data_IF_496160178096
#
_entry.id   IF_496160178096
#
_cell.length_a   1.000
_cell.length_b   1.000
_cell.length_c   1.000
_cell.angle_alpha   90.00
_cell.angle_beta   90.00
_cell.angle_gamma   90.00
#
_symmetry.space_group_name_H-M   'P 1'
#
loop_
_entity.id
_entity.type
_entity.pdbx_description
1 polymer ?
#
# COMPACT_ATOMS: atom_id res chain seq x y z
N UNK A 1 25.89 -10.54 -29.55
CA UNK A 1 24.70 -10.70 -28.76
C UNK A 1 23.76 -10.67 -29.04
N UNK A 2 23.47 -12.00 -28.48
CA UNK A 2 22.05 -12.88 -29.16
C UNK A 2 21.38 -11.92 -28.88
N UNK A 3 20.15 -11.73 -30.18
CA UNK A 3 18.68 -11.13 -30.43
C UNK A 3 17.89 -11.49 -29.56
N UNK A 4 18.08 -11.84 -28.06
CA UNK A 4 16.53 -12.27 -27.10
C UNK A 4 15.38 -11.20 -27.27
N UNK A 5 14.58 -11.90 -27.91
CA UNK A 5 13.02 -11.26 -27.93
C UNK A 5 12.79 -10.06 -26.94
N UNK A 6 12.59 -9.13 -26.98
CA UNK A 6 12.16 -7.84 -26.30
C UNK A 6 11.19 -8.23 -24.86
N UNK A 7 10.37 -9.21 -25.57
CA UNK A 7 8.98 -9.72 -24.27
C UNK A 7 8.65 -11.26 -24.71
N UNK A 8 9.24 -12.29 -23.73
CA UNK A 8 8.92 -14.07 -24.18
C UNK A 8 6.84 -13.70 -24.17
N UNK A 9 6.99 -14.61 -25.40
CA UNK A 9 5.27 -15.20 -25.19
C UNK A 9 4.54 -15.59 -24.03
N UNK A 10 5.54 -15.89 -22.99
CA UNK A 10 4.92 -16.18 -21.68
C UNK A 10 4.34 -14.73 -21.01
N UNK A 11 5.70 -13.79 -21.00
CA UNK A 11 4.89 -12.34 -20.44
C UNK A 11 3.74 -11.72 -21.17
N UNK A 12 3.37 -12.23 -22.37
CA UNK A 12 1.97 -11.26 -23.00
C UNK A 12 1.14 -11.96 -22.58
N UNK A 13 1.03 -13.30 -22.45
CA UNK A 13 -0.09 -14.08 -22.34
C UNK A 13 -0.27 -13.92 -20.59
N UNK A 14 0.51 -13.65 -19.71
CA UNK A 14 0.56 -13.21 -18.80
C UNK A 14 -0.33 -11.78 -17.83
N UNK A 15 0.24 -11.18 -19.27
CA UNK A 15 -0.15 -9.49 -19.05
C UNK A 15 -2.01 -9.79 -19.04
N UNK A 16 -2.23 -10.32 -20.20
CA UNK A 16 -3.89 -10.72 -20.88
C UNK A 16 -4.29 -11.53 -19.54
N UNK A 17 -4.11 -12.38 -19.19
CA UNK A 17 -4.62 -13.17 -17.85
C UNK A 17 -4.77 -12.45 -16.94
N UNK A 18 -3.65 -11.46 -15.94
CA UNK A 18 -3.51 -10.83 -15.10
C UNK A 18 -4.65 -9.52 -15.16
N UNK A 19 -5.08 -8.93 -16.85
CA UNK A 19 -5.80 -7.81 -17.11
C UNK A 19 -7.20 -8.37 -17.33
N UNK A 20 -7.61 -9.55 -17.32
CA UNK A 20 -8.48 -10.09 -17.99
C UNK A 20 -9.16 -10.26 -16.47
N UNK A 21 -8.44 -11.39 -15.39
CA UNK A 21 -8.49 -11.06 -14.09
C UNK A 21 -8.93 -10.09 -13.25
N UNK A 22 -8.58 -9.25 -13.10
CA UNK A 22 -9.08 -7.58 -12.79
C UNK A 22 -10.34 -7.43 -13.93
N UNK A 23 -10.94 -7.66 -14.47
CA UNK A 23 -11.91 -7.40 -15.08
C UNK A 23 -13.05 -8.10 -14.95
N UNK A 24 -13.11 -9.59 -14.60
CA UNK A 24 -14.02 -10.48 -14.32
C UNK A 24 -14.34 -10.05 -12.91
N UNK A 25 -12.76 -10.11 -12.17
CA UNK A 25 -13.03 -10.33 -10.54
C UNK A 25 -12.60 -8.57 -9.48
N UNK A 26 -12.33 -8.32 -10.21
CA UNK A 26 -11.75 -6.84 -9.31
C UNK A 26 -12.77 -5.57 -9.80
N UNK A 27 -13.54 -5.98 -11.37
CA UNK A 27 -14.38 -4.81 -11.57
C UNK A 27 -15.09 -4.05 -10.51
N UNK A 28 -15.72 -4.80 -9.34
CA UNK A 28 -16.75 -4.72 -8.25
C UNK A 28 -15.93 -3.35 -7.58
N UNK A 29 -14.93 -2.89 -7.94
CA UNK A 29 -14.53 -1.47 -6.87
C UNK A 29 -14.65 -0.35 -7.47
N UNK A 30 -14.99 -0.33 -8.63
CA UNK A 30 -15.87 1.15 -9.42
C UNK A 30 -16.92 1.06 -8.92
N UNK A 31 -17.91 0.61 -8.04
CA UNK A 31 -18.96 0.70 -7.67
C UNK A 31 -18.84 0.38 -6.20
N UNK A 32 -18.18 -0.41 -4.95
CA UNK A 32 -18.14 -0.89 -3.86
C UNK A 32 -17.16 -0.25 -3.14
N UNK A 33 -16.02 0.02 -3.86
CA UNK A 33 -14.97 0.97 -3.71
C UNK A 33 -13.73 0.00 -2.88
N UNK A 34 -13.24 -0.03 -1.50
CA UNK A 34 -12.49 -0.77 -0.95
C UNK A 34 -13.12 -2.54 -0.62
N UNK A 35 -14.16 -1.95 -0.53
CA UNK A 35 -15.52 -3.56 -0.24
C UNK A 35 -15.86 -4.62 -1.28
N UNK A 36 -15.27 -3.95 -2.18
CA UNK A 36 -15.07 -5.49 -3.20
C UNK A 36 -13.88 -5.89 -3.65
N UNK A 37 -12.71 -6.08 -2.47
CA UNK A 37 -11.63 -6.36 -2.26
C UNK A 37 -11.59 -7.31 -1.28
N UNK A 38 -11.51 -8.75 -1.37
CA UNK A 38 -11.11 -9.28 -0.71
C UNK A 38 -10.40 -10.76 -1.46
N UNK A 39 -11.14 -11.61 -1.08
CA UNK A 39 -10.43 -12.70 -2.04
C UNK A 39 -10.00 -13.04 -2.81
N UNK A 40 -10.52 -11.85 -3.83
CA UNK A 40 -10.08 -11.57 -5.61
C UNK A 40 -8.76 -11.17 -5.56
N UNK A 41 -8.62 -10.11 -4.62
CA UNK A 41 -7.58 -9.00 -4.66
C UNK A 41 -6.33 -10.27 -4.49
N UNK A 42 -6.62 -11.00 -2.88
CA UNK A 42 -5.20 -11.74 -2.57
C UNK A 42 -5.12 -12.17 -3.69
N UNK A 43 -5.78 -13.00 -4.43
CA UNK A 43 -5.42 -13.90 -5.25
C UNK A 43 -4.53 -13.33 -6.46
N UNK A 44 -4.73 -12.48 -6.75
CA UNK A 44 -4.14 -11.39 -7.96
C UNK A 44 -2.80 -10.88 -7.09
N UNK A 45 -2.66 -10.44 -6.55
CA UNK A 45 -1.45 -10.15 -5.78
C UNK A 45 -0.35 -11.00 -5.13
N UNK A 46 -0.78 -12.09 -5.24
CA UNK A 46 -0.51 -13.37 -4.75
C UNK A 46 0.15 -14.14 -5.82
N UNK A 47 -0.65 -14.49 -6.51
CA UNK A 47 -0.38 -14.55 -8.29
C UNK A 47 0.75 -13.64 -8.86
N UNK A 48 0.81 -12.55 -8.75
CA UNK A 48 1.70 -11.94 -9.48
C UNK A 48 3.01 -11.89 -8.81
N UNK A 49 2.95 -11.62 -7.37
CA UNK A 49 4.27 -12.13 -6.57
C UNK A 49 5.14 -13.58 -6.91
N UNK A 50 3.94 -14.83 -6.82
CA UNK A 50 4.36 -15.90 -7.47
C UNK A 50 5.06 -16.44 -8.37
N UNK A 51 3.88 -15.54 -9.79
CA UNK A 51 4.85 -14.85 -11.12
C UNK A 51 6.51 -14.81 -10.76
N UNK A 52 6.61 -13.85 -10.00
CA UNK A 52 7.91 -13.10 -10.32
C UNK A 52 8.90 -14.09 -9.55
N UNK A 53 8.22 -14.73 -8.62
CA UNK A 53 9.12 -15.77 -8.12
C UNK A 53 9.81 -16.94 -9.03
N UNK A 54 9.06 -17.72 -9.42
CA UNK A 54 8.92 -18.25 -10.49
C UNK A 54 10.00 -18.31 -11.64
N UNK A 55 9.92 -16.64 -12.30
CA UNK A 55 11.07 -16.24 -13.10
C UNK A 55 12.49 -15.98 -12.35
N UNK A 56 12.05 -15.53 -11.19
CA UNK A 56 13.35 -15.34 -10.64
C UNK A 56 14.20 -17.32 -10.67
N UNK A 57 13.65 -18.35 -10.11
CA UNK A 57 13.62 -19.76 -10.09
C UNK A 57 14.19 -20.17 -11.69
N UNK A 58 13.56 -19.77 -12.39
CA UNK A 58 13.47 -19.96 -13.92
C UNK A 58 15.43 -19.05 -14.41
N UNK A 59 15.41 -18.52 -13.68
CA UNK A 59 17.10 -17.67 -14.35
C UNK A 59 18.04 -18.19 -13.14
N UNK A 60 17.56 -19.24 -12.27
CA UNK A 60 19.00 -19.17 -11.50
C UNK A 60 19.17 -17.92 -10.50
N UNK A 61 18.42 -16.95 -10.38
CA UNK A 61 18.85 -15.67 -9.39
C UNK A 61 18.21 -15.43 -7.87
N UNK A 62 17.38 -16.96 -7.66
CA UNK A 62 16.39 -16.78 -6.70
C UNK A 62 17.55 -17.48 -5.57
N UNK A 63 17.52 -16.56 -4.33
CA UNK A 63 18.60 -17.17 -3.30
C UNK A 63 17.29 -17.70 -1.88
N UNK A 64 17.34 -18.30 -1.41
CA UNK A 64 16.69 -18.57 0.17
C UNK A 64 16.54 -17.37 0.95
N UNK A 65 17.73 -16.46 0.69
CA UNK A 65 17.35 -14.93 1.60
C UNK A 65 16.53 -14.01 0.98
N UNK A 66 15.78 -14.31 -0.08
CA UNK A 66 14.59 -13.39 -0.68
C UNK A 66 13.35 -13.64 0.17
N UNK A 67 13.05 -15.08 0.51
CA UNK A 67 12.11 -15.44 1.45
C UNK A 67 11.70 -13.88 2.34
N UNK A 68 12.53 -13.52 2.94
CA UNK A 68 12.85 -12.29 3.49
C UNK A 68 12.05 -10.95 3.27
N UNK A 69 11.57 -11.03 1.77
CA UNK A 69 11.21 -9.78 1.10
C UNK A 69 9.88 -10.03 0.59
N UNK A 70 9.61 -11.98 0.33
CA UNK A 70 8.64 -12.55 -0.26
C UNK A 70 7.56 -12.29 1.10
N UNK A 71 7.80 -13.30 1.55
CA UNK A 71 6.79 -13.46 2.91
C UNK A 71 5.95 -12.44 2.66
N UNK A 72 6.23 -11.13 3.71
CA UNK A 72 5.70 -9.56 3.70
C UNK A 72 4.54 -9.63 2.50
N UNK A 73 5.02 -9.64 1.60
CA UNK A 73 4.28 -9.32 0.30
C UNK A 73 3.01 -10.69 0.36
N UNK A 74 3.26 -11.61 1.05
CA UNK A 74 2.29 -12.70 0.51
C UNK A 74 1.39 -12.43 2.00
N UNK A 75 1.77 -11.81 2.87
CA UNK A 75 1.05 -11.71 4.11
C UNK A 75 0.32 -10.25 3.76
N UNK A 76 0.65 -9.45 3.04
CA UNK A 76 -0.07 -8.30 2.34
C UNK A 76 -0.84 -8.71 1.36
N UNK A 77 -0.59 -9.57 0.74
CA UNK A 77 -1.86 -10.21 -0.09
C UNK A 77 -2.78 -10.70 0.41
N UNK A 78 -2.20 -11.49 1.67
CA UNK A 78 -3.52 -12.16 2.22
C UNK A 78 -4.23 -11.45 3.45
N UNK A 79 -3.96 -10.40 3.74
CA UNK A 79 -4.86 -9.02 4.28
C UNK A 79 -5.87 -8.73 3.89
N UNK A 80 -6.30 -8.60 2.46
CA UNK A 80 -7.53 -8.32 1.84
C UNK A 80 -8.43 -9.42 1.95
N UNK A 81 -8.22 -10.79 1.91
CA UNK A 81 -8.99 -11.75 2.41
C UNK A 81 -9.47 -12.11 3.84
N UNK A 82 -8.35 -11.17 4.65
CA UNK A 82 -8.51 -11.69 6.33
C UNK A 82 -9.71 -10.37 7.17
N UNK A 83 -9.33 -9.04 6.66
CA UNK A 83 -10.13 -8.04 7.09
C UNK A 83 -10.40 -7.14 6.57
N UNK A 84 -11.63 -6.34 6.47
CA UNK A 84 -12.89 -5.21 5.80
C UNK A 84 -11.55 -4.05 5.85
N UNK A 85 -11.67 -3.79 7.29
CA UNK A 85 -10.27 -2.29 7.64
C UNK A 85 -10.49 -1.21 6.16
N UNK A 86 -11.49 -0.16 5.76
CA UNK A 86 -11.30 0.55 5.16
C UNK A 86 -10.25 1.85 5.05
N UNK A 87 -10.15 1.68 6.65
CA UNK A 87 -8.71 2.87 6.35
C UNK A 87 -7.41 2.29 5.89
N UNK A 88 -7.07 0.92 6.08
CA UNK A 88 -6.15 0.38 5.43
C UNK A 88 -5.80 -0.34 4.07
N UNK A 89 -6.40 -0.80 3.64
CA UNK A 89 -6.59 -1.45 1.95
C UNK A 89 -6.34 -0.40 1.32
N UNK A 90 -6.65 0.89 1.21
CA UNK A 90 -6.29 1.83 0.26
C UNK A 90 -4.88 1.76 0.51
N UNK A 91 -3.99 2.06 1.47
CA UNK A 91 -2.85 2.22 1.53
C UNK A 91 -1.88 1.05 1.03
N UNK A 92 -2.63 -0.16 1.54
CA UNK A 92 -1.51 -1.55 1.25
C UNK A 92 -2.36 -1.60 -0.11
N UNK A 93 -3.16 -1.26 -1.22
CA UNK A 93 -3.43 -1.29 -2.39
C UNK A 93 -2.32 -0.20 -2.83
N UNK A 94 -2.09 0.97 -2.85
CA UNK A 94 -0.78 1.57 -3.61
C UNK A 94 0.30 1.59 -3.22
N UNK A 95 0.80 0.69 -1.83
CA UNK A 95 2.40 0.26 -1.45
C UNK A 95 2.82 -0.35 -1.83
N UNK A 96 1.80 -1.76 -2.42
CA UNK A 96 1.97 -3.09 -3.04
C UNK A 96 2.92 -3.07 -3.75
N UNK A 97 2.45 -2.41 -4.81
CA UNK A 97 3.52 -2.16 -6.83
C UNK A 97 5.07 -1.65 -6.13
N UNK A 98 4.73 -0.90 -5.17
CA UNK A 98 5.99 -0.33 -5.12
C UNK A 98 6.70 -1.21 -4.51
N UNK A 99 6.68 -1.90 -3.23
CA UNK A 99 7.42 -2.84 -2.64
C UNK A 99 7.37 -4.12 -3.43
N UNK A 100 6.60 -4.50 -3.91
CA UNK A 100 6.80 -5.38 -5.22
C UNK A 100 8.61 -5.10 -6.16
N UNK A 101 7.98 -3.87 -6.85
CA UNK A 101 8.88 -3.76 -7.45
C UNK A 101 10.11 -3.38 -6.80
N UNK A 102 10.22 -3.34 -5.55
CA UNK A 102 11.44 -2.86 -4.74
C UNK A 102 12.31 -4.15 -4.61
N UNK A 103 11.32 -5.11 -4.13
CA UNK A 103 11.74 -6.48 -3.79
C UNK A 103 12.22 -6.61 -5.43
N UNK A 104 11.61 -7.07 -6.41
CA UNK A 104 12.00 -7.87 -7.61
C UNK A 104 13.31 -6.85 -8.30
N UNK A 105 13.08 -5.47 -8.01
CA UNK A 105 14.44 -4.80 -8.24
C UNK A 105 15.76 -5.18 -7.83
N UNK A 106 15.35 -5.60 -6.37
CA UNK A 106 16.71 -5.94 -5.48
C UNK A 106 16.79 -7.05 -6.26
N UNK A 107 16.46 -8.24 -6.16
CA UNK A 107 16.64 -9.77 -6.41
C UNK A 107 16.85 -9.86 -8.03
N UNK A 108 17.31 -9.17 -8.72
CA UNK A 108 17.64 -9.21 -10.07
C UNK A 108 18.85 -8.77 -9.82
N UNK A 109 19.89 -8.06 -9.03
CA UNK A 109 20.97 -7.56 -8.92
C UNK A 109 22.02 -8.25 -8.83
N UNK A 110 22.88 -8.72 -9.45
CA UNK A 110 23.96 -9.30 -9.91
C UNK A 110 24.82 -8.83 -8.25
N UNK A 111 25.38 -10.23 -7.27
CA UNK A 111 26.14 -10.37 -6.26
C UNK A 111 25.27 -9.18 -4.96
N UNK A 112 24.10 -9.42 -5.09
CA UNK A 112 23.09 -8.23 -4.10
C UNK A 112 23.29 -8.52 -3.01
N UNK A 113 24.21 -9.48 -2.20
CA UNK A 113 24.74 -9.55 -0.85
C UNK A 113 25.63 -8.88 -0.63
N UNK A 114 26.79 -8.24 -1.19
CA UNK A 114 27.81 -7.48 -1.34
C UNK A 114 27.23 -6.15 -1.54
N UNK A 115 26.05 -5.78 -2.07
CA UNK A 115 25.91 -4.11 -1.62
C UNK A 115 25.85 -3.50 -0.97
N UNK A 116 26.10 -2.50 -0.50
CA UNK A 116 25.54 -1.56 0.58
C UNK A 116 24.18 -0.79 -0.04
N UNK A 117 23.72 -0.80 0.70
CA UNK A 117 21.75 0.21 0.75
C UNK A 117 22.75 2.04 0.83
N UNK A 118 23.20 2.16 -0.10
CA UNK A 118 23.56 3.82 0.03
C UNK A 118 22.73 4.75 -0.23
N UNK A 119 22.68 5.73 -0.59
CA UNK A 119 22.17 6.94 -0.85
C UNK A 119 22.07 6.87 -2.15
N UNK A 120 22.86 6.46 -3.03
CA UNK A 120 23.38 6.00 -4.45
C UNK A 120 22.51 4.77 -4.91
N UNK A 121 22.76 3.78 -4.11
CA UNK A 121 21.66 2.34 -4.71
C UNK A 121 20.50 2.74 -4.68
N UNK A 122 19.65 3.79 -3.91
CA UNK A 122 18.23 4.34 -3.77
C UNK A 122 18.35 4.66 -5.16
N UNK A 123 18.80 5.71 -5.19
CA UNK A 123 18.73 6.48 -6.67
C UNK A 123 18.30 5.45 -7.59
N UNK A 124 19.75 4.29 -7.66
CA UNK A 124 19.89 3.79 -8.76
C UNK A 124 18.38 2.44 -8.56
N UNK A 125 17.57 2.15 -7.83
CA UNK A 125 16.66 1.49 -7.67
C UNK A 125 15.17 2.07 -7.91
N UNK A 126 15.53 3.30 -7.64
CA UNK A 126 14.31 4.35 -8.13
C UNK A 126 14.06 4.70 -9.62
N UNK A 127 15.79 4.54 -10.44
CA UNK A 127 15.41 4.82 -11.31
C UNK A 127 15.30 3.07 -12.15
N UNK A 128 15.38 2.34 -11.87
CA UNK A 128 15.23 0.93 -12.21
C UNK A 128 12.91 0.82 -11.78
N UNK A 129 13.10 1.19 -10.60
CA UNK A 129 11.51 1.19 -10.93
C UNK A 129 10.86 2.08 -12.06
N UNK A 130 11.12 3.23 -12.25
CA UNK A 130 10.98 4.20 -13.08
C UNK A 130 11.16 3.95 -14.18
N UNK A 131 12.24 2.74 -14.76
CA UNK A 131 12.63 2.27 -16.19
C UNK A 131 11.21 1.93 -16.68
N UNK A 132 10.11 1.40 -15.90
CA UNK A 132 9.00 0.87 -17.02
C UNK A 132 8.35 1.92 -17.91
N UNK A 133 8.61 3.05 -17.61
CA UNK A 133 8.43 4.36 -18.61
C UNK A 133 9.00 4.09 -19.63
N UNK A 134 10.20 3.92 -19.86
CA UNK A 134 10.51 3.59 -21.11
C UNK A 134 10.09 2.50 -22.23
N UNK A 135 9.79 1.31 -21.75
CA UNK A 135 9.35 -0.07 -21.99
C UNK A 135 7.93 0.62 -22.49
N UNK A 136 7.17 1.96 -22.30
CA UNK A 136 6.12 1.82 -22.37
C UNK A 136 5.73 1.91 -24.03
N UNK A 137 6.12 2.79 -24.41
CA UNK A 137 5.85 2.57 -26.05
C UNK A 137 6.43 1.15 -26.76
N UNK A 138 7.14 0.56 -26.58
CA UNK A 138 7.84 -0.82 -26.81
C UNK A 138 6.31 -2.16 -26.15
N UNK A 139 5.72 -1.85 -25.33
CA UNK A 139 4.88 -2.99 -25.29
C UNK A 139 3.59 -2.66 -25.36
N UNK A 140 3.08 -1.06 -26.03
CA UNK A 140 2.44 -0.90 -27.13
C UNK A 140 2.11 -1.76 -28.15
N UNK A 141 3.55 -1.50 -28.88
CA UNK A 141 4.28 -1.46 -30.22
C UNK A 141 3.52 -2.67 -30.48
N UNK A 142 4.41 -3.98 -29.49
CA UNK A 142 4.31 -5.93 -29.07
C UNK A 142 2.91 -6.08 -28.72
N UNK A 143 2.34 -5.50 -28.23
CA UNK A 143 0.79 -5.35 -27.90
C UNK A 143 0.12 -5.48 -29.48
N UNK A 144 0.00 -4.15 -29.72
CA UNK A 144 -0.32 -4.04 -31.05
C UNK A 144 0.12 -5.34 -31.99
N UNK A 145 1.28 -5.53 -32.31
CA UNK A 145 1.53 -6.45 -33.11
C UNK A 145 1.34 -8.07 -32.92
N UNK A 146 1.10 -7.92 -31.65
CA UNK A 146 0.38 -9.74 -31.24
C UNK A 146 -0.85 -9.92 -31.77
N UNK A 147 -1.39 -8.87 -31.25
CA UNK A 147 -2.86 -8.73 -31.72
C UNK A 147 -3.00 -8.71 -33.07
N UNK A 148 -1.87 -8.13 -34.31
CA UNK A 148 -1.68 -7.59 -35.80
C UNK A 148 -1.20 -8.83 -35.95
N UNK A 149 -0.93 -10.08 -35.16
CA UNK A 149 0.52 -10.56 -36.01
C UNK A 149 0.03 -10.92 -37.24
N UNK A 150 1.67 -10.56 -37.69
CA UNK A 150 2.02 -10.55 -39.07
C UNK A 150 2.39 -12.18 -39.53
N UNK A 151 2.18 -12.88 -39.02
CA UNK A 151 2.46 -14.25 -39.59
C UNK A 151 2.24 -14.32 -41.48
N UNK A 152 3.38 -14.59 -42.05
CA UNK A 152 3.22 -14.70 -43.53
C UNK A 152 2.28 -15.54 -44.16
N UNK A 153 0.58 -15.79 -43.57
CA UNK A 153 -0.01 -16.38 -44.24
C UNK A 153 -1.07 -15.35 -44.93
N UNK A 154 -1.23 -15.67 -46.13
CA UNK A 154 -2.12 -14.90 -47.27
C UNK A 154 -3.14 -14.12 -46.89
N UNK A 155 -2.49 -12.92 -45.85
CA UNK A 155 -3.54 -12.04 -45.45
C UNK A 155 -3.73 -10.50 -46.21
N UNK A 156 -3.72 -10.83 -47.18
CA UNK A 156 -4.49 -9.45 -47.90
C UNK A 156 -6.09 -9.51 -47.84
N UNK A 157 -6.24 -10.75 -47.91
CA UNK A 157 -7.91 -11.16 -47.31
C UNK A 157 -8.77 -10.78 -46.21
N UNK A 158 -8.03 -11.14 -45.20
CA UNK A 158 -8.17 -10.73 -43.67
C UNK A 158 -8.12 -8.87 -43.69
N UNK A 159 -7.22 -8.24 -44.15
CA UNK A 159 -7.48 -6.98 -43.66
C UNK A 159 -8.28 -6.73 -44.79
N UNK A 160 -8.83 -6.34 -46.11
CA UNK A 160 -9.37 -6.10 -46.98
C UNK A 160 -11.12 -6.68 -46.10
N UNK A 161 -11.48 -7.72 -45.90
CA UNK A 161 -12.17 -7.85 -44.80
C UNK A 161 -12.35 -7.33 -43.88
N UNK A 162 -11.71 -6.64 -42.92
CA UNK A 162 -11.88 -5.90 -41.86
C UNK A 162 -11.71 -4.38 -41.69
N UNK A 163 -11.08 -3.90 -43.08
CA UNK A 163 -11.61 -2.43 -43.86
C UNK A 163 -12.44 -2.61 -44.56
N UNK A 164 -13.15 -3.65 -44.73
CA UNK A 164 -14.78 -3.30 -45.60
C UNK A 164 -16.50 -3.56 -44.55
N UNK A 165 -15.74 -4.26 -43.43
CA UNK A 165 -16.24 -4.15 -42.51
C UNK A 165 -16.50 -3.22 -41.20
N UNK A 166 -15.03 -2.43 -41.29
CA UNK A 166 -15.48 -1.11 -40.63
C UNK A 166 -15.98 -0.24 -41.60
N UNK A 167 -15.88 -0.26 -43.19
CA UNK A 167 -16.41 0.89 -43.83
C UNK A 167 -17.97 0.83 -43.47
N UNK A 168 -18.59 -0.48 -43.44
CA UNK A 168 -19.52 -1.21 -43.91
C UNK A 168 -19.99 -0.25 -42.14
N UNK A 169 -19.68 -0.73 -40.74
CA UNK A 169 -19.63 -0.37 -39.83
C UNK A 169 -20.32 1.14 -39.82
N UNK A 170 -19.62 1.97 -40.56
CA UNK A 170 -19.19 3.85 -40.40
C UNK A 170 -20.34 4.04 -41.75
N UNK A 171 -20.75 3.56 -42.79
CA UNK A 171 -21.59 4.00 -43.25
C UNK A 171 -22.91 3.20 -42.60
N UNK A 172 -23.37 1.70 -41.77
CA UNK A 172 -24.41 1.86 -41.50
C UNK A 172 -24.52 2.85 -40.13
N UNK A 173 -23.53 3.34 -39.60
CA UNK A 173 -23.86 4.39 -38.37
C UNK A 173 -24.12 5.83 -38.69
N UNK A 174 -23.88 5.80 -40.16
CA UNK A 174 -24.92 6.92 -40.42
C UNK A 174 -26.16 6.90 -41.17
N UNK A 175 -25.89 5.86 -42.53
CA UNK A 175 -26.90 5.50 -43.10
C UNK A 175 -28.41 5.43 -42.43
N UNK A 176 -27.74 4.34 -41.29
CA UNK A 176 -29.63 3.53 -40.58
C UNK A 176 -30.16 5.28 -39.74
N UNK A 177 -29.49 5.27 -38.70
CA UNK A 177 -30.14 6.37 -38.35
C UNK A 177 -30.97 7.43 -39.37
N UNK A 178 -30.84 7.87 -40.28
CA UNK A 178 -30.97 8.81 -41.06
C UNK A 178 -32.10 7.91 -42.20
N UNK A 179 -32.18 6.99 -42.28
CA UNK A 179 -33.71 5.99 -42.75
C UNK A 179 -34.10 5.93 -41.53
N UNK A 180 -34.12 5.65 -40.41
CA UNK A 180 -34.92 5.39 -39.18
C UNK A 180 -35.87 6.84 -38.85
N UNK A 181 -34.83 8.19 -39.29
CA UNK A 181 -35.96 9.48 -39.21
C UNK A 181 -36.81 9.56 -40.05
N UNK A 182 -36.92 9.17 -41.58
CA UNK A 182 -37.67 9.36 -42.46
C UNK A 182 -38.78 8.43 -42.51
N UNK A 183 -38.61 7.02 -42.09
CA UNK A 183 -39.58 5.67 -41.84
C UNK A 183 -39.69 5.27 -40.63
N UNK A 184 -41.27 5.92 -39.91
CA UNK A 184 -41.23 5.44 -38.59
C UNK A 184 -41.14 3.67 -38.61
N UNK A 185 -41.43 3.10 -39.74
CA UNK A 185 -41.66 1.92 -39.40
C UNK A 185 -40.67 0.86 -39.72
N UNK A 186 -39.85 1.53 -40.73
CA UNK A 186 -38.28 0.82 -40.51
C UNK A 186 -37.32 1.17 -39.19
N UNK A 187 -37.74 2.27 -38.27
CA UNK A 187 -37.65 2.77 -37.41
C UNK A 187 -37.89 1.27 -35.88
N UNK A 188 -39.20 1.36 -35.82
CA UNK A 188 -39.74 0.27 -35.37
C UNK A 188 -39.02 -0.84 -35.42
N UNK A 189 -38.61 -1.59 -35.87
CA UNK A 189 -38.13 -2.89 -36.70
C UNK A 189 -37.04 -2.55 -36.72
N UNK A 190 -36.06 -1.97 -36.27
CA UNK A 190 -34.91 -1.95 -36.24
C UNK A 190 -34.26 -1.58 -34.80
N UNK A 191 -35.68 -0.80 -33.80
CA UNK A 191 -35.35 -0.83 -32.61
C UNK A 191 -34.60 -2.27 -31.81
N UNK A 192 -35.04 -3.35 -31.79
CA UNK A 192 -34.15 -4.45 -31.18
C UNK A 192 -33.08 -4.26 -31.55
N UNK A 193 -32.72 -4.24 -33.07
CA UNK A 193 -31.20 -4.27 -33.28
C UNK A 193 -30.09 -3.22 -32.42
N UNK A 194 -30.81 -1.60 -32.83
CA UNK A 194 -30.07 -0.92 -32.05
C UNK A 194 -30.19 -0.89 -30.21
N UNK A 195 -30.98 -1.61 -29.66
CA UNK A 195 -31.24 -1.82 -28.40
C UNK A 195 -30.09 -2.79 -27.92
N UNK A 196 -29.69 -3.64 -28.72
CA UNK A 196 -28.75 -4.73 -28.85
C UNK A 196 -27.32 -4.40 -29.15
N UNK A 197 -27.38 -3.46 -30.15
CA UNK A 197 -26.02 -2.28 -30.47
C UNK A 197 -25.84 -2.15 -28.87
N UNK A 198 -26.30 -1.08 -28.59
CA UNK A 198 -26.45 -0.17 -27.39
C UNK A 198 -26.21 -0.56 -26.48
N UNK A 199 -26.51 -2.12 -26.09
CA UNK A 199 -26.66 -3.20 -25.17
C UNK A 199 -25.10 -3.33 -24.95
N UNK A 200 -24.27 -3.74 -26.22
CA UNK A 200 -23.24 -4.05 -26.54
C UNK A 200 -21.84 -2.85 -26.12
N UNK A 201 -22.52 -2.24 -26.88
CA UNK A 201 -21.49 -0.85 -26.49
C UNK A 201 -22.15 -0.01 -25.70
N UNK A 202 -22.57 -0.54 -24.71
CA UNK A 202 -22.83 0.19 -22.95
C UNK A 202 -21.62 1.04 -22.72
N UNK A 203 -21.63 1.61 -21.85
CA UNK A 203 -20.44 2.54 -21.48
C UNK A 203 -19.69 1.91 -20.19
N UNK A 204 -20.26 0.89 -19.89
CA UNK A 204 -19.67 -0.40 -18.93
C UNK A 204 -18.23 -0.99 -19.53
N UNK A 205 -18.91 -1.70 -21.07
CA UNK A 205 -18.00 -2.67 -21.65
C UNK A 205 -16.90 -2.46 -22.47
N UNK A 206 -17.39 -0.77 -22.98
CA UNK A 206 -16.41 0.01 -23.43
C UNK A 206 -15.41 0.65 -22.36
N UNK A 207 -15.62 0.72 -21.18
CA UNK A 207 -14.84 1.08 -19.85
C UNK A 207 -14.08 -0.12 -19.76
N UNK A 208 -14.56 -1.32 -19.28
CA UNK A 208 -13.95 -2.68 -19.58
C UNK A 208 -12.47 -2.46 -20.71
N UNK A 209 -13.10 -2.70 -21.57
CA UNK A 209 -12.31 -2.74 -22.97
C UNK A 209 -11.10 -1.99 -22.56
N UNK A 210 -11.23 -0.63 -22.38
CA UNK A 210 -10.30 0.21 -22.18
C UNK A 210 -9.12 0.24 -20.92
N UNK A 211 -9.82 -0.51 -19.85
CA UNK A 211 -9.20 -0.39 -18.95
C UNK A 211 -8.23 -2.00 -18.97
N UNK A 212 -8.53 -2.97 -19.81
CA UNK A 212 -8.21 -3.99 -20.12
C UNK A 212 -6.81 -3.85 -20.79
N UNK A 213 -6.90 -3.06 -21.44
CA UNK A 213 -5.86 -2.95 -22.71
C UNK A 213 -4.59 -1.70 -21.69
N UNK A 214 -5.25 -1.23 -21.15
CA UNK A 214 -4.43 -0.12 -20.07
C UNK A 214 -3.47 -0.94 -18.89
N UNK A 215 -4.10 -1.82 -18.89
CA UNK A 215 -3.83 -3.13 -17.78
C UNK A 215 -2.62 -3.88 -18.28
N UNK A 216 -2.92 -4.86 -19.51
CA UNK A 216 -2.55 -5.45 -20.19
C UNK A 216 -0.82 -4.69 -20.46
N UNK A 217 -1.12 -3.03 -21.27
CA UNK A 217 0.46 -2.70 -21.36
C UNK A 217 1.41 -2.46 -19.78
N UNK A 218 0.25 -1.87 -18.70
CA UNK A 218 1.13 -1.71 -18.02
C UNK A 218 1.81 -2.92 -16.76
N UNK A 219 1.19 -3.88 -17.05
CA UNK A 219 1.40 -5.54 -16.67
C UNK A 219 2.20 -6.33 -17.68
N UNK A 220 2.46 -5.62 -18.55
CA UNK A 220 3.46 -6.19 -19.52
C UNK A 220 4.75 -5.46 -19.23
N UNK A 221 4.58 -3.80 -19.39
CA UNK A 221 5.60 -2.94 -19.12
C UNK A 221 6.48 -3.40 -17.96
N UNK A 222 6.05 -3.36 -16.85
CA UNK A 222 6.28 -4.03 -15.33
C UNK A 222 7.38 -5.53 -15.68
N UNK A 223 6.37 -6.27 -15.99
CA UNK A 223 7.39 -7.29 -16.67
C UNK A 223 8.64 -7.53 -17.56
N UNK A 224 8.41 -6.54 -18.75
CA UNK A 224 9.44 -6.35 -19.57
C UNK A 224 10.89 -5.47 -18.33
N UNK A 225 10.39 -4.55 -18.22
CA UNK A 225 11.23 -3.40 -17.04
C UNK A 225 11.95 -4.18 -16.58
N UNK A 226 11.79 -4.64 -14.92
CA UNK A 226 11.96 -5.44 -13.94
C UNK A 226 12.36 -6.40 -14.51
N UNK A 227 12.15 -7.99 -15.27
CA UNK A 227 12.85 -8.58 -15.57
C UNK A 227 14.02 -8.95 -15.96
N UNK A 228 14.84 -8.35 -16.37
CA UNK A 228 16.27 -8.14 -16.55
C UNK A 228 17.36 -8.12 -15.65
N UNK A 229 18.71 -8.93 -15.65
CA UNK A 229 19.56 -8.96 -14.92
C UNK A 229 20.23 -7.26 -15.19
N UNK A 230 20.77 -6.94 -13.96
CA UNK A 230 21.92 -5.30 -14.23
C UNK A 230 22.93 -5.62 -13.26
N UNK A 231 23.86 -5.25 -13.69
CA UNK A 231 25.10 -4.72 -12.89
C UNK A 231 24.91 -3.52 -12.25
N UNK A 232 24.91 -3.65 -10.71
CA UNK A 232 25.23 -2.24 -10.26
C UNK A 232 26.38 -2.15 -9.61
N UNK A 233 27.56 -1.09 -10.19
CA UNK A 233 28.89 -1.10 -9.72
C UNK A 233 28.88 -0.27 -8.38
N UNK A 234 29.51 -0.86 -7.13
CA UNK A 234 29.84 0.79 -6.42
C UNK A 234 30.75 1.53 -5.99
N UNK A 235 30.04 2.28 -6.57
CA UNK A 235 30.71 3.71 -6.91
C UNK A 235 30.43 4.36 -5.79
N UNK A 236 30.53 4.33 -4.39
CA UNK A 236 30.03 5.34 -3.57
C UNK A 236 31.75 6.50 -3.84
N UNK A 237 31.44 7.38 -3.90
CA UNK A 237 32.45 8.58 -3.78
C UNK A 237 32.08 9.13 -1.88
N UNK A 238 32.98 8.10 -1.27
CA UNK A 238 33.03 8.87 -0.05
C UNK A 238 33.59 10.04 0.42
N UNK A 239 32.17 11.02 1.02
CA UNK A 239 32.24 12.60 0.99
C UNK A 239 32.86 12.39 2.59
N UNK A 240 34.22 12.79 2.76
CA UNK A 240 34.71 12.84 4.22
C UNK A 240 34.14 14.23 4.73
N UNK A 241 32.89 14.55 5.86
CA UNK A 241 32.71 15.65 6.50
C UNK A 241 33.64 15.77 7.60
N UNK A 242 33.49 17.01 7.69
CA UNK A 242 34.24 17.83 8.48
C UNK A 242 33.86 17.19 9.82
N UNK A 243 34.63 16.75 10.68
CA UNK A 243 34.24 16.32 11.82
C UNK A 243 33.53 17.10 12.96
N UNK A 244 34.66 18.54 13.06
CA UNK A 244 34.40 19.29 13.78
C UNK A 244 32.82 20.19 13.83
N UNK A 245 32.78 20.76 12.03
CA UNK A 245 31.59 20.76 11.71
C UNK A 245 30.21 20.23 12.20
N UNK A 246 30.40 19.01 12.07
CA UNK A 246 29.31 17.61 12.76
C UNK A 246 29.28 17.93 13.47
N UNK A 247 30.40 18.29 14.56
CA UNK A 247 30.16 17.64 16.13
C UNK A 247 29.14 19.57 16.72
N UNK A 248 30.02 20.27 16.07
CA UNK A 248 28.94 21.77 16.40
C UNK A 248 27.68 21.55 16.01
N UNK A 249 27.31 21.07 15.18
CA UNK A 249 25.97 21.28 14.81
C UNK A 249 25.34 20.69 15.55
N UNK A 250 25.73 19.10 15.69
CA UNK A 250 25.19 17.92 16.15
C UNK A 250 24.73 18.45 18.00
N UNK A 251 26.15 18.99 18.26
CA UNK A 251 26.10 19.36 19.70
C UNK A 251 25.20 20.55 19.99
N UNK A 252 24.71 21.06 19.27
CA UNK A 252 23.86 22.57 19.05
C UNK A 252 22.37 21.75 18.77
N UNK A 253 22.33 20.65 18.18
CA UNK A 253 20.83 20.13 18.33
C UNK A 253 20.72 19.50 19.90
N UNK A 254 21.68 18.79 19.87
CA UNK A 254 21.49 18.36 20.88
C UNK A 254 21.31 19.33 22.48
N UNK A 255 21.99 20.31 22.59
CA UNK A 255 21.62 21.19 23.82
C UNK A 255 20.23 21.46 23.63
N UNK A 256 19.51 22.35 22.92
CA UNK A 256 18.33 22.67 22.33
C UNK A 256 17.60 21.43 22.58
N UNK A 257 17.70 20.22 22.17
CA UNK A 257 16.43 18.87 23.06
C UNK A 257 17.00 19.05 24.44
N UNK A 258 17.77 18.73 25.03
CA UNK A 258 17.58 18.98 26.92
C UNK A 258 17.25 19.62 27.63
N UNK A 259 17.53 20.90 26.56
CA UNK A 259 16.55 22.29 27.46
C UNK A 259 15.24 21.87 27.21
N UNK A 260 14.77 21.91 25.80
CA UNK A 260 13.06 21.28 25.43
C UNK A 260 12.54 20.32 26.66
N UNK A 261 13.52 18.91 26.52
CA UNK A 261 13.37 17.76 27.84
C UNK A 261 13.18 18.64 28.93
N UNK A 262 14.02 19.30 29.27
CA UNK A 262 13.97 19.82 30.94
C UNK A 262 12.34 20.65 31.25
N UNK A 263 12.38 21.50 30.31
CA UNK A 263 10.72 22.26 30.22
C UNK A 263 9.90 21.11 30.27
N UNK A 264 9.85 20.20 29.21
CA UNK A 264 8.78 19.05 29.23
C UNK A 264 8.42 18.34 30.67
N UNK A 265 9.54 18.30 31.55
CA UNK A 265 9.43 17.49 32.68
C UNK A 265 8.28 17.62 33.51
N UNK A 266 8.30 19.34 33.66
CA UNK A 266 7.38 19.37 34.67
C UNK A 266 5.59 19.24 33.97
N UNK A 267 5.74 19.25 32.35
CA UNK A 267 4.05 18.56 31.52
C UNK A 267 3.92 17.47 31.74
N UNK A 268 5.20 16.33 31.62
CA UNK A 268 4.93 15.11 31.83
C UNK A 268 4.13 14.66 32.74
N UNK A 269 4.50 15.30 34.03
CA UNK A 269 3.92 14.55 35.10
C UNK A 269 2.90 14.93 35.30
N UNK A 270 1.96 15.70 34.53
CA UNK A 270 0.73 16.68 35.02
C UNK A 270 -0.13 15.53 34.17
N UNK A 271 -0.74 14.72 35.09
CA UNK A 271 -1.78 13.64 34.81
C UNK A 271 -3.04 14.04 34.41
N UNK A 272 -3.21 15.44 34.60
CA UNK A 272 -4.37 16.00 34.55
C UNK A 272 -4.96 16.63 32.74
N UNK A 273 -5.46 16.48 31.71
CA UNK A 273 -5.70 16.83 30.69
C UNK A 273 -5.96 18.41 31.00
N UNK A 274 -6.76 18.91 30.29
CA UNK A 274 -7.37 20.82 30.59
C UNK A 274 -8.93 19.87 30.31
N UNK A 275 -9.60 20.75 30.93
CA UNK A 275 -10.87 20.47 30.87
C UNK A 275 -11.87 19.99 29.85
N UNK A 276 -11.17 20.86 29.18
CA UNK A 276 -12.12 21.27 27.32
C UNK A 276 -10.99 19.89 26.50
N UNK A 277 -12.38 19.23 25.79
CA UNK A 277 -11.77 18.74 24.37
C UNK A 277 -10.92 19.43 23.75
N UNK A 278 -11.48 20.88 22.83
CA UNK A 278 -10.75 21.23 21.57
C UNK A 278 -9.26 22.00 21.92
N UNK A 279 -9.02 21.72 23.42
CA UNK A 279 -7.56 22.51 24.03
C UNK A 279 -6.58 20.97 23.90
N UNK A 280 -7.62 19.84 24.39
CA UNK A 280 -7.09 18.60 24.61
C UNK A 280 -6.57 18.05 23.53
N UNK A 281 -7.45 18.06 22.22
CA UNK A 281 -7.18 17.81 21.07
C UNK A 281 -6.59 18.56 20.23
N UNK A 282 -5.96 19.58 20.71
CA UNK A 282 -4.56 20.63 19.47
C UNK A 282 -3.60 20.18 20.69
N UNK A 283 -3.25 19.99 22.06
CA UNK A 283 -2.33 19.78 23.08
C UNK A 283 -1.66 18.28 22.48
N UNK A 284 -2.71 17.48 22.24
CA UNK A 284 -2.26 16.00 21.72
C UNK A 284 -1.68 16.20 20.32
N UNK A 285 -2.45 16.58 19.44
CA UNK A 285 -2.40 16.32 17.81
C UNK A 285 -1.26 17.22 17.40
N UNK A 286 -1.54 18.65 17.98
CA UNK A 286 0.01 19.29 17.57
C UNK A 286 0.95 18.86 18.59
N UNK A 287 1.33 18.71 19.48
CA UNK A 287 2.14 18.23 19.92
C UNK A 287 2.54 17.04 19.78
N UNK A 288 2.15 15.89 19.93
CA UNK A 288 2.40 14.46 19.46
C UNK A 288 3.17 14.94 18.17
N UNK A 289 2.49 15.29 16.99
CA UNK A 289 2.86 15.47 15.88
C UNK A 289 4.07 15.92 15.48
N UNK A 290 4.43 16.86 15.55
CA UNK A 290 5.66 17.50 16.19
C UNK A 290 6.73 17.01 16.95
N UNK A 291 6.64 15.95 17.85
CA UNK A 291 7.33 15.09 18.34
C UNK A 291 7.98 14.12 17.61
N UNK A 292 6.91 13.60 17.07
CA UNK A 292 7.21 12.63 16.17
C UNK A 292 8.11 13.15 14.70
N UNK A 293 7.44 14.04 14.16
CA UNK A 293 8.03 14.98 13.05
C UNK A 293 9.89 14.87 13.64
N UNK A 294 10.07 15.58 14.65
CA UNK A 294 11.40 16.06 15.32
C UNK A 294 12.17 14.38 15.55
N UNK A 295 11.35 13.38 16.00
CA UNK A 295 11.83 12.31 15.73
C UNK A 295 12.35 11.44 14.52
N UNK A 296 11.15 11.67 13.77
CA UNK A 296 11.78 11.43 12.05
C UNK A 296 13.03 12.15 11.93
N UNK A 297 12.76 13.62 12.08
CA UNK A 297 14.22 14.35 11.64
C UNK A 297 15.85 13.87 11.95
N UNK A 298 15.55 13.42 13.18
CA UNK A 298 16.69 13.28 14.29
C UNK A 298 16.72 11.67 13.55
N UNK A 299 16.31 10.89 13.15
CA UNK A 299 16.57 9.31 12.24
C UNK A 299 17.09 10.10 11.18
N UNK A 300 16.53 11.27 10.18
CA UNK A 300 17.06 11.33 8.65
C UNK A 300 19.04 12.18 9.35
N UNK A 301 18.66 12.43 10.24
CA UNK A 301 20.24 12.99 10.58
C UNK A 301 21.28 12.22 11.32
N UNK A 302 20.11 10.85 11.71
CA UNK A 302 21.38 9.97 11.88
C UNK A 302 22.08 8.60 10.79
N UNK A 303 20.95 8.49 9.80
CA UNK A 303 21.42 8.30 8.83
C UNK A 303 22.95 8.87 8.16
N UNK A 304 22.20 10.18 8.01
CA UNK A 304 23.34 10.86 7.29
C UNK A 304 24.93 10.82 7.44
N UNK A 305 24.92 11.09 9.10
CA UNK A 305 26.20 10.61 9.84
C UNK A 305 26.51 9.31 10.73
N UNK A 306 25.68 8.51 10.70
CA UNK A 306 26.24 7.25 10.94
C UNK A 306 27.51 6.47 10.67
N UNK A 307 27.41 6.39 9.00
CA UNK A 307 28.58 6.44 8.12
C UNK A 307 29.76 7.33 7.69
N UNK A 308 29.71 8.30 8.26
CA UNK A 308 30.44 9.25 8.12
C UNK A 308 31.31 9.88 9.00
N UNK A 309 30.71 9.38 10.55
CA UNK A 309 31.72 10.05 11.92
C UNK A 309 32.96 8.73 12.57
N UNK A 310 33.52 9.62 13.20
CA UNK A 310 34.66 8.83 14.07
C UNK A 310 34.18 8.53 15.32
N UNK A 311 34.89 7.81 16.01
CA UNK A 311 34.27 6.91 17.50
C UNK A 311 33.74 8.12 18.23
N UNK A 312 34.06 9.74 18.38
CA UNK A 312 33.34 11.09 19.60
C UNK A 312 32.83 11.18 18.61
N UNK A 313 31.72 11.17 17.48
CA UNK A 313 31.05 11.77 17.54
C UNK A 313 29.91 10.43 17.00
N UNK A 314 30.22 9.50 16.79
CA UNK A 314 29.43 8.24 17.05
C UNK A 314 28.88 8.00 18.51
N UNK A 315 29.57 8.36 19.71
CA UNK A 315 28.95 9.11 21.07
C UNK A 315 27.92 10.03 21.51
N UNK A 316 28.40 11.11 20.75
CA UNK A 316 27.41 12.20 20.79
C UNK A 316 25.93 11.38 19.96
N UNK A 317 25.96 10.68 18.75
CA UNK A 317 24.57 10.40 18.04
C UNK A 317 24.06 9.30 19.04
N UNK A 318 24.67 8.26 19.93
CA UNK A 318 24.13 7.21 20.76
C UNK A 318 23.47 8.39 22.02
N UNK A 319 24.05 9.06 21.92
CA UNK A 319 23.59 10.08 23.07
C UNK A 319 22.40 10.70 22.36
N UNK A 320 22.17 11.28 21.14
CA UNK A 320 21.44 12.18 20.58
C UNK A 320 20.16 11.25 19.94
N UNK A 321 20.51 9.47 19.86
CA UNK A 321 19.40 8.43 19.65
C UNK A 321 18.60 8.24 21.20
N UNK A 322 19.21 8.44 21.62
CA UNK A 322 18.26 8.41 23.57
C UNK A 322 17.97 9.36 23.87
N UNK A 323 18.26 10.23 23.70
CA UNK A 323 17.25 12.03 23.61
C UNK A 323 16.19 11.35 22.52
N UNK A 324 16.19 10.84 21.57
CA UNK A 324 15.06 10.78 20.75
C UNK A 324 14.23 9.55 21.10
N UNK A 325 14.90 8.61 21.43
CA UNK A 325 13.64 7.56 22.64
C UNK A 325 12.67 8.62 23.37
N UNK A 326 13.52 9.38 24.64
CA UNK A 326 12.96 9.79 25.27
C UNK A 326 11.44 11.00 24.76
N UNK A 327 11.87 11.56 23.82
CA UNK A 327 10.77 12.25 22.83
C UNK A 327 10.04 10.99 22.65
N UNK A 328 10.35 10.17 21.97
CA UNK A 328 9.24 9.35 21.06
C UNK A 328 8.14 8.78 22.78
N UNK A 329 9.05 8.22 23.79
CA UNK A 329 8.24 8.23 25.26
C UNK A 329 7.56 9.45 25.37
N UNK A 330 7.84 10.64 25.63
CA UNK A 330 6.94 11.55 25.72
C UNK A 330 5.96 11.78 25.02
N UNK A 331 5.97 11.26 23.86
CA UNK A 331 4.61 11.55 22.86
C UNK A 331 4.12 10.44 22.61
N UNK A 332 4.46 9.38 22.96
CA UNK A 332 3.42 7.83 23.38
C UNK A 332 2.55 8.13 24.19
N UNK A 333 3.20 8.64 25.43
CA UNK A 333 2.57 9.24 26.89
C UNK A 333 1.05 10.34 26.37
N UNK A 334 1.68 10.89 25.85
CA UNK A 334 0.16 11.71 25.00
C UNK A 334 -0.79 11.21 24.34
N UNK A 335 -0.15 10.30 23.86
CA UNK A 335 -1.22 9.29 23.04
C UNK A 335 -1.69 8.17 23.51
N UNK A 336 -1.24 7.66 25.20
CA UNK A 336 -1.73 6.99 25.49
C UNK A 336 -3.06 7.68 26.72
N UNK A 337 -2.51 9.08 26.84
CA UNK A 337 -3.43 9.63 27.81
C UNK A 337 -4.79 10.51 26.46
N UNK A 338 -4.61 10.38 25.30
CA UNK A 338 -5.33 10.68 24.92
C UNK A 338 -6.70 9.69 23.96
N UNK A 339 -6.13 8.50 24.12
CA UNK A 339 -6.41 7.07 24.19
C UNK A 339 -7.23 6.87 25.10
N UNK A 340 -7.06 7.32 26.75
CA UNK A 340 -7.81 6.86 27.68
C UNK A 340 -9.39 7.62 27.93
N UNK A 341 -9.17 8.45 27.68
CA UNK A 341 -9.61 9.64 27.74
C UNK A 341 -10.83 9.64 26.67
N UNK A 342 -10.45 9.40 25.45
CA UNK A 342 -11.41 9.52 24.16
C UNK A 342 -11.45 7.77 23.58
N UNK A 343 -10.72 7.05 24.33
CA UNK A 343 -10.80 5.83 23.05
C UNK A 343 -10.00 5.55 22.20
N UNK A 344 -9.79 4.65 21.31
CA UNK A 344 -9.02 4.50 20.35
C UNK A 344 -10.02 4.46 18.78
N UNK A 345 -9.14 5.37 18.13
CA UNK A 345 -9.69 5.46 16.69
C UNK A 345 -8.94 4.84 15.44
N UNK A 346 -9.03 5.03 14.27
CA UNK A 346 -7.77 4.63 13.24
C UNK A 346 -6.72 5.69 13.59
N UNK A 347 -6.70 6.70 13.43
CA UNK A 347 -6.39 7.66 13.67
C UNK A 347 -4.85 7.48 15.03
N UNK A 348 -5.62 6.85 16.15
CA UNK A 348 -4.69 7.13 17.39
C UNK A 348 -4.29 5.91 17.64
N UNK A 349 -4.95 4.73 16.90
CA UNK A 349 -4.06 3.51 16.40
C UNK A 349 -2.88 3.52 15.90
N UNK A 350 -3.19 3.86 14.77
CA UNK A 350 -1.93 4.17 13.45
C UNK A 350 -0.79 5.04 14.59
N UNK A 351 -1.03 5.85 14.44
CA UNK A 351 -0.15 7.28 15.83
C UNK A 351 0.27 6.14 17.05
N UNK A 352 -0.09 5.70 17.18
CA UNK A 352 0.56 4.61 18.35
C UNK A 352 1.49 3.59 17.65
N UNK A 353 0.63 2.96 16.80
CA UNK A 353 1.90 1.76 15.94
C UNK A 353 2.91 2.22 15.27
N UNK A 354 2.86 3.89 14.87
CA UNK A 354 4.15 4.68 14.18
C UNK A 354 5.34 5.13 15.02
N UNK A 355 4.53 5.76 16.12
CA UNK A 355 5.84 5.48 17.36
C UNK A 355 6.22 4.03 18.01
N UNK A 356 5.72 2.95 18.17
CA UNK A 356 6.15 1.73 18.24
C UNK A 356 7.14 1.45 17.01
N UNK A 357 6.63 1.74 15.81
CA UNK A 357 8.11 1.55 14.77
C UNK A 357 9.21 2.68 14.85
N UNK A 358 9.08 3.71 15.32
CA UNK A 358 9.82 4.76 15.46
C UNK A 358 10.99 4.04 17.38
N UNK A 359 10.32 3.57 17.60
CA UNK A 359 11.08 3.12 19.42
C UNK A 359 11.89 2.00 18.72
N UNK A 360 11.50 1.01 17.87
CA UNK A 360 11.90 -0.29 17.53
C UNK A 360 13.32 0.05 16.89
N UNK A 361 12.97 1.02 15.97
CA UNK A 361 14.17 1.61 14.72
C UNK A 361 15.35 1.89 15.40
N UNK A 362 15.16 3.21 16.56
CA UNK A 362 15.89 3.94 17.53
C UNK A 362 16.56 2.71 18.09
N UNK A 363 16.11 1.82 18.86
CA UNK A 363 16.84 0.68 19.77
C UNK A 363 17.72 0.13 19.38
N UNK A 364 17.48 -0.78 17.79
CA UNK A 364 18.44 -1.08 16.57
C UNK A 364 19.28 0.01 16.66
N UNK A 365 18.90 1.03 15.86
CA UNK A 365 20.08 2.22 15.67
C UNK A 365 21.03 2.25 16.80
N UNK A 366 20.43 2.55 18.37
CA UNK A 366 21.72 2.57 19.38
C UNK A 366 22.09 1.32 19.91
N UNK A 367 21.74 0.06 19.48
CA UNK A 367 22.57 -1.50 19.37
C UNK A 367 23.25 -1.44 18.36
N UNK A 368 23.51 -0.91 17.08
CA UNK A 368 24.72 -0.66 15.85
C UNK A 368 25.59 0.69 16.06
N UNK A 369 25.47 1.48 17.23
CA UNK A 369 26.75 2.56 17.82
C UNK A 369 27.99 1.32 18.56
N UNK A 370 27.72 0.25 19.05
CA UNK A 370 28.47 -0.77 20.10
C UNK A 370 28.88 -1.82 19.25
N UNK A 371 28.49 -2.09 17.44
CA UNK A 371 29.26 -2.93 17.11
C UNK A 371 29.77 -2.72 16.28
N UNK A 372 31.34 -3.52 15.57
CA UNK A 372 32.43 -3.38 15.16
C UNK A 372 32.27 -3.24 14.00
N UNK A 373 31.18 -3.80 12.97
CA UNK A 373 31.01 -4.08 11.86
C UNK A 373 29.88 -2.94 11.38
N UNK A 374 29.65 -1.85 10.87
CA UNK A 374 29.00 -1.28 10.45
C UNK A 374 28.02 -1.83 9.75
N UNK A 375 26.00 -1.73 10.31
CA UNK A 375 25.41 -2.61 9.39
C UNK A 375 24.49 -1.58 8.33
N UNK A 376 24.02 -2.18 7.37
CA UNK A 376 23.46 -1.07 6.78
C UNK A 376 22.14 -0.74 6.92
N UNK A 377 22.08 0.16 7.61
CA UNK A 377 20.79 1.09 8.17
C UNK A 377 19.68 1.34 7.30
N UNK A 378 19.91 1.57 6.20
CA UNK A 378 18.92 1.53 4.80
C UNK A 378 18.11 0.25 4.61
N UNK A 379 19.20 -0.63 4.96
CA UNK A 379 18.36 -2.44 4.51
C UNK A 379 17.51 -2.49 5.55
N UNK A 380 17.89 -2.32 6.66
CA UNK A 380 17.10 -2.71 7.60
C UNK A 380 16.09 -1.35 7.98
N UNK A 381 15.82 -0.47 7.78
CA UNK A 381 14.62 0.47 7.99
C UNK A 381 13.78 -0.10 6.42
N UNK A 382 13.92 -0.32 5.63
CA UNK A 382 13.09 -1.08 4.85
C UNK A 382 12.90 -2.69 5.11
N UNK A 383 13.62 -3.37 5.52
CA UNK A 383 13.18 -4.65 6.54
C UNK A 383 12.17 -4.61 7.32
N UNK A 384 12.32 -3.18 8.36
CA UNK A 384 11.75 -3.27 9.33
C UNK A 384 10.14 -2.62 9.05
N UNK A 385 9.92 -1.77 8.00
CA UNK A 385 8.77 -0.81 7.32
C UNK A 385 8.21 -2.27 6.76
N UNK A 386 9.10 -2.62 5.54
CA UNK A 386 7.77 -3.82 4.90
C UNK A 386 7.61 -4.88 6.23
N UNK A 387 8.04 -5.44 6.88
CA UNK A 387 7.89 -6.34 8.30
C UNK A 387 6.81 -5.50 9.30
N UNK A 388 6.46 -4.65 9.52
CA UNK A 388 5.77 -3.99 10.54
C UNK A 388 4.63 -3.62 10.14
N UNK A 389 4.47 -3.29 8.29
CA UNK A 389 3.53 -3.12 7.45
C UNK A 389 2.56 -4.15 6.93
N UNK A 390 3.70 -5.50 6.84
CA UNK A 390 2.81 -6.52 6.63
C UNK A 390 1.95 -6.86 7.92
N UNK A 391 2.41 -6.47 9.36
CA UNK A 391 2.39 -7.49 10.19
C UNK A 391 0.95 -6.52 10.78
N UNK A 392 0.64 -5.07 10.85
CA UNK A 392 -0.58 -4.72 10.84
C UNK A 392 -1.56 -5.30 9.76
N UNK A 393 -1.09 -5.45 8.61
CA UNK A 393 -2.13 -5.47 7.48
C UNK A 393 -2.88 -7.04 8.01
N UNK A 394 -2.41 -7.66 8.69
CA UNK A 394 -2.85 -9.23 9.19
C UNK A 394 -3.71 -8.75 10.55
N UNK A 395 -3.02 -7.72 10.87
CA UNK A 395 -3.76 -7.76 12.67
C UNK A 395 -5.06 -7.34 12.88
N UNK A 396 -6.32 -7.79 13.48
CA UNK A 396 -7.80 -7.83 13.80
C UNK A 396 -7.96 -5.90 14.37
N UNK A 397 -7.37 -5.37 13.37
CA UNK A 397 -7.06 -3.60 14.29
C UNK A 397 -8.57 -3.49 14.56
N UNK A 398 -9.43 -3.26 13.64
CA UNK A 398 -10.92 -2.86 14.52
C UNK A 398 -11.65 -3.73 15.56
N UNK A 399 -11.41 -4.91 15.52
CA UNK A 399 -11.57 -5.63 16.85
C UNK A 399 -10.90 -5.40 18.00
N UNK A 400 -9.47 -4.93 17.71
CA UNK A 400 -8.85 -4.63 18.82
C UNK A 400 -9.27 -3.26 19.41
N UNK A 401 -9.51 -2.17 18.51
CA UNK A 401 -10.07 -0.92 19.32
C UNK A 401 -11.32 -1.33 19.51
N UNK A 402 -12.79 -1.45 18.92
CA UNK A 402 -13.80 -2.40 19.57
C UNK A 402 -13.43 -2.60 21.40
N UNK A 403 -13.05 -4.23 21.24
CA UNK A 403 -12.56 -4.63 22.39
C UNK A 403 -11.77 -3.37 23.69
N UNK A 404 -10.98 -2.85 23.40
CA UNK A 404 -9.96 -1.48 24.33
C UNK A 404 -10.96 -0.48 24.46
N UNK A 405 -12.06 -0.29 23.42
CA UNK A 405 -12.85 1.09 24.15
C UNK A 405 -13.70 0.59 24.97
N UNK A 406 -14.67 -0.32 24.78
CA UNK A 406 -15.32 -1.45 25.63
C UNK A 406 -14.91 -1.28 27.46
N UNK A 407 -13.64 -2.08 27.10
CA UNK A 407 -13.18 -1.81 28.43
C UNK A 407 -12.29 -0.53 28.91
N UNK A 408 -12.37 0.64 28.09
CA UNK A 408 -11.54 1.74 28.80
C UNK A 408 -13.25 2.89 29.54
N UNK A 409 -14.54 2.40 28.57
CA UNK A 409 -15.48 3.00 29.17
C UNK A 409 -16.33 2.54 30.04
N UNK A 410 -16.08 1.79 30.94
CA UNK A 410 -15.79 1.45 32.24
C UNK A 410 -14.73 2.25 33.35
N UNK A 411 -14.36 3.01 33.12
CA UNK A 411 -13.45 3.90 34.00
C UNK A 411 -14.09 5.01 34.15
N UNK A 412 -13.65 5.38 35.61
CA UNK A 412 -14.21 6.81 35.94
C UNK A 412 -13.28 7.46 34.88
N UNK A 413 -13.78 9.14 34.89
CA UNK A 413 -13.38 9.61 34.15
C UNK A 413 -13.04 9.59 32.30
N UNK A 414 -13.73 9.10 31.85
CA UNK A 414 -13.48 8.89 30.36
C UNK A 414 -15.25 9.39 29.58
N UNK A 415 -14.49 9.99 28.07
CA UNK A 415 -15.33 10.68 27.62
C UNK A 415 -15.85 9.91 26.34
N UNK A 416 -15.82 8.83 26.06
CA UNK A 416 -15.62 7.55 25.13
C UNK A 416 -16.91 7.90 24.82
N UNK A 417 -17.12 8.06 23.02
CA UNK A 417 -18.59 8.09 23.08
C UNK A 417 -19.13 7.15 22.12
N UNK A 418 -20.08 5.92 22.22
CA UNK A 418 -19.71 4.50 21.35
C UNK A 418 -20.54 4.59 20.41
N UNK A 419 -20.67 5.76 19.81
CA UNK A 419 -21.41 6.14 18.44
C UNK A 419 -20.00 6.28 17.29
N UNK A 420 -18.86 6.80 18.11
CA UNK A 420 -17.80 6.82 17.75
C UNK A 420 -17.12 5.36 16.85
N UNK A 421 -17.36 4.16 17.55
CA UNK A 421 -17.18 3.42 16.62
C UNK A 421 -18.16 2.63 15.46
N UNK A 422 -18.99 3.83 15.32
CA UNK A 422 -19.89 3.58 13.72
C UNK A 422 -18.75 3.57 12.25
N UNK A 423 -17.89 4.50 12.75
CA UNK A 423 -17.03 4.57 11.93
C UNK A 423 -16.14 3.47 11.47
N UNK A 424 -16.40 1.98 12.34
CA UNK A 424 -15.74 0.49 12.14
C UNK A 424 -16.57 0.06 10.89
N UNK A 425 -15.82 -1.02 10.41
CA UNK A 425 -16.13 -2.12 8.93
C UNK A 425 -16.82 -2.85 9.74
N UNK A 426 -17.65 -4.01 8.75
CA UNK A 426 -18.60 -5.10 8.82
C UNK A 426 -17.51 -6.36 9.83
N UNK A 427 -16.13 -5.74 10.34
CA UNK A 427 -15.27 -6.87 11.06
C UNK A 427 -15.31 -6.95 12.41
N UNK A 428 -16.65 -6.41 12.90
CA UNK A 428 -16.88 -6.17 14.14
C UNK A 428 -18.32 -6.54 14.33
N UNK A 429 -19.04 -7.03 13.48
CA UNK A 429 -20.32 -6.37 13.20
C UNK A 429 -20.84 -7.92 14.49
N UNK A 430 -20.25 -9.10 14.49
CA UNK A 430 -20.63 -10.54 15.12
C UNK A 430 -20.36 -9.86 16.89
N UNK A 431 -19.61 -8.97 17.01
CA UNK A 431 -18.77 -8.66 18.55
C UNK A 431 -19.98 -7.40 18.77
N UNK A 432 -20.86 -6.64 17.77
CA UNK A 432 -21.65 -5.37 18.48
C UNK A 432 -22.67 -6.44 18.85
N UNK A 433 -23.07 -7.28 17.72
CA UNK A 433 -24.45 -8.44 17.99
C UNK A 433 -24.19 -8.92 19.40
N UNK A 434 -23.48 -9.13 20.02
CA UNK A 434 -22.63 -9.93 21.02
C UNK A 434 -23.15 -8.83 22.29
N UNK A 435 -22.24 -7.74 22.23
CA UNK A 435 -22.63 -6.92 22.89
C UNK A 435 -24.20 -6.18 23.29
N UNK A 436 -24.58 -6.03 22.00
CA UNK A 436 -26.10 -5.62 22.23
C UNK A 436 -26.77 -6.52 22.94
N UNK A 437 -26.88 -7.97 22.29
CA UNK A 437 -27.22 -9.06 23.38
C UNK A 437 -27.10 -9.19 24.68
N UNK A 438 -25.98 -8.85 25.36
CA UNK A 438 -25.29 -8.96 26.51
C UNK A 438 -25.58 -7.24 27.04
N UNK A 439 -26.75 -6.09 26.71
CA UNK A 439 -27.01 -4.95 27.04
C UNK A 439 -25.88 -4.15 27.14
N UNK A 440 -24.57 -4.42 26.93
CA UNK A 440 -23.28 -3.69 27.18
C UNK A 440 -23.54 -2.05 26.01
N UNK A 441 -24.11 -2.47 25.23
CA UNK A 441 -24.44 -0.96 24.33
C UNK A 441 -25.23 -0.02 25.08
N UNK A 442 -24.55 0.87 25.71
CA UNK A 442 -25.50 1.93 26.14
C UNK A 442 -26.33 2.62 25.44
N UNK A 443 -27.41 3.30 26.04
CA UNK A 443 -28.86 4.00 24.94
C UNK A 443 -28.38 4.93 24.47
N UNK A 444 -27.02 5.84 24.12
CA UNK A 444 -26.81 6.90 23.55
C UNK A 444 -27.26 6.91 21.84
N UNK A 445 -26.67 5.79 21.38
CA UNK A 445 -27.06 5.68 19.92
C UNK A 445 -27.88 4.25 19.29
N UNK A 446 -28.53 4.01 18.58
CA UNK A 446 -29.19 3.11 17.74
C UNK A 446 -28.30 2.43 17.21
N UNK A 447 -28.02 1.44 17.80
CA UNK A 447 -26.93 0.42 16.71
C UNK A 447 -28.01 -0.31 15.70
N UNK A 448 -29.13 -0.11 15.68
CA UNK A 448 -29.75 -0.87 14.41
C UNK A 448 -29.12 -0.82 13.09
N UNK A 449 -29.84 0.67 12.57
CA UNK A 449 -29.32 1.11 11.91
C UNK A 449 -27.95 0.64 10.68
N UNK A 450 -27.17 0.64 11.98
CA UNK A 450 -25.91 0.96 11.52
C UNK A 450 -25.38 -0.83 10.97
N UNK A 451 -26.26 -1.90 12.28
CA UNK A 451 -26.14 -3.45 11.77
C UNK A 451 -27.31 -3.81 10.47
N UNK A 452 -27.87 -3.19 10.05
CA UNK A 452 -28.80 -3.51 9.09
C UNK A 452 -27.50 -3.12 7.62
N UNK A 453 -27.08 -2.03 7.90
CA UNK A 453 -25.92 -1.39 6.80
C UNK A 453 -25.33 -1.74 6.61
N UNK A 454 -24.54 -2.90 7.57
CA UNK A 454 -23.32 -3.80 7.46
C UNK A 454 -23.77 -5.13 7.24
N UNK A 455 -24.95 -5.44 7.51
CA UNK A 455 -25.65 -7.17 6.78
C UNK A 455 -25.66 -6.57 5.31
N UNK A 456 -26.55 -5.78 4.79
CA UNK A 456 -26.90 -5.44 3.21
C UNK A 456 -25.09 -5.15 2.92
N UNK A 457 -23.83 -4.91 3.01
CA UNK A 457 -23.36 -4.67 2.55
C UNK A 457 -22.64 -6.13 2.51
N UNK A 458 -22.42 -6.95 3.46
CA UNK A 458 -22.11 -7.83 3.20
C UNK A 458 -22.87 -9.14 2.14
N UNK A 459 -24.22 -8.59 2.55
CA UNK A 459 -25.10 -9.65 1.43
C UNK A 459 -25.12 -9.87 -0.20
N UNK A 460 -24.95 -8.08 -0.12
CA UNK A 460 -24.32 -7.30 -1.65
C UNK A 460 -22.93 -8.30 -2.15
N UNK A 461 -22.45 -8.83 -1.28
CA UNK A 461 -21.07 -8.72 -1.96
C UNK A 461 -21.09 -10.46 -2.57
N UNK A 462 -20.80 -10.64 -3.24
CA UNK A 462 -20.05 -11.51 -4.56
C UNK A 462 -19.06 -12.51 -3.77
N UNK A 463 -19.19 -13.98 -4.18
CA UNK A 463 -18.18 -14.91 -3.23
C UNK A 463 -16.87 -14.71 -3.55
N UNK A 464 -16.37 -13.34 -4.13
CA UNK A 464 -15.00 -13.86 -4.51
C UNK A 464 -14.59 -12.02 -3.92
N UNK A 465 -15.41 -11.56 -3.65
CA UNK A 465 -15.61 -10.19 -2.35
C UNK A 465 -15.51 -10.53 -1.22
N UNK A 466 -15.58 -11.63 -1.06
CA UNK A 466 -15.82 -11.95 0.80
C UNK A 466 -14.70 -11.71 1.23
N UNK A 467 -14.19 -11.53 2.60
CA UNK A 467 -13.37 -11.14 3.80
C UNK A 467 -13.97 -12.68 4.58
N UNK A 468 -12.87 -13.29 5.13
CA UNK A 468 -13.13 -13.68 6.09
C UNK A 468 -13.92 -13.57 7.53
N UNK A 469 -13.82 -12.00 8.04
CA UNK A 469 -14.79 -11.68 8.70
C UNK A 469 -16.01 -11.34 8.37
N UNK A 470 -16.51 -11.03 6.94
CA UNK A 470 -17.60 -11.39 6.37
C UNK A 470 -18.46 -12.66 6.93
N UNK A 471 -17.11 -13.50 6.17
CA UNK A 471 -17.61 -14.65 6.61
C UNK A 471 -18.70 -15.22 7.72
N UNK A 472 -17.81 -14.90 9.06
CA UNK A 472 -18.01 -15.33 10.08
C UNK A 472 -18.91 -14.35 10.42
N UNK A 473 -19.63 -13.10 10.25
CA UNK A 473 -20.87 -12.04 10.29
C UNK A 473 -21.93 -12.76 9.29
N UNK A 474 -21.64 -13.39 8.54
CA UNK A 474 -22.99 -14.73 8.34
C UNK A 474 -23.54 -15.52 8.48
N UNK A 475 -22.85 -16.62 9.45
CA UNK A 475 -22.96 -17.42 10.36
C UNK A 475 -23.57 -16.56 11.66
#
# INVERSE_FOLDING_TARGET
MENKSLATKIEVITSFVLSLFFIIFLWGVWSREVFALGINLTLYLAGVTLFFVYRLKKDKKYVASDLTWIIPLLLLSISFALYENPFFKPFTMLAFPVLLALFYSYAWIERKNEIDWDAFFIVKIVKHILSFLTFLLTSVKLLFYTVYNKEKTKNGMLKRVLIGITLLLVALFIIVPLLSSADPVFALKLKPFYDAVTKILSASIVAKIIVFAVLSIVSLTGLMAWGRPREITNNSKDIKLDIVMTSIVLGGIFAVYLLFLFIQLDRLWVGALPFDFKETENLVKSGFWQLLFLSLLNLAIFFFLYRKTVSVGQKLLGIFSFASVLLLVSSAHRMALYVTHYGFSYEKFYASYTVLFCIILFLWLISQLFQSKKSNVIKFLVFQFLWMFALVSIFPVELFILKSNMALVTKPDTKIKLFEMAMLSPDILTQIKKYKEEGKLIEEFDWNPWIEKQEKRIQDKKWYEFTLSAINANR
#
